data_IF_119838488325
#
_entry.id   IF_119838488325
#
_cell.length_a   1.000
_cell.length_b   1.000
_cell.length_c   1.000
_cell.angle_alpha   90.00
_cell.angle_beta   90.00
_cell.angle_gamma   90.00
#
_symmetry.space_group_name_H-M   'P 1'
#
loop_
_entity.id
_entity.type
_entity.pdbx_description
1 polymer ?
#
# COMPACT_ATOMS: atom_id res chain seq x y z
N UNK A 1 -24.25 42.21 -23.89
CA UNK A 1 -24.36 40.84 -23.86
C UNK A 1 -23.54 40.46 -25.09
N UNK A 2 -22.06 40.63 -24.63
CA UNK A 2 -20.93 39.46 -25.47
C UNK A 2 -20.19 39.38 -24.60
N UNK A 3 -20.21 37.63 -24.54
CA UNK A 3 -19.92 36.96 -23.77
C UNK A 3 -18.26 36.43 -24.48
N UNK A 4 -16.92 37.22 -24.14
CA UNK A 4 -15.87 36.70 -24.95
C UNK A 4 -15.29 36.03 -23.70
N UNK A 5 -15.38 34.46 -23.71
CA UNK A 5 -14.73 33.50 -23.21
C UNK A 5 -13.05 33.52 -22.89
N UNK A 6 -12.61 34.52 -22.35
CA UNK A 6 -10.86 34.42 -22.15
C UNK A 6 -10.32 33.22 -21.22
N UNK A 7 -10.01 32.40 -21.92
CA UNK A 7 -9.54 31.16 -21.70
C UNK A 7 -7.68 31.83 -21.77
N UNK A 8 -7.23 31.70 -20.63
CA UNK A 8 -6.37 32.51 -20.17
C UNK A 8 -5.05 31.03 -19.46
N UNK A 9 -4.61 30.62 -20.76
CA UNK A 9 -3.60 30.04 -20.56
C UNK A 9 -2.73 30.51 -20.02
N UNK A 10 -2.77 30.06 -18.39
CA UNK A 10 -1.28 30.40 -17.52
C UNK A 10 -0.15 29.49 -17.88
N UNK A 11 0.26 29.48 -18.99
CA UNK A 11 1.62 28.94 -19.20
C UNK A 11 2.68 29.65 -18.34
N UNK A 12 2.60 28.97 -17.02
CA UNK A 12 3.57 29.54 -16.18
C UNK A 12 5.15 28.87 -16.48
N UNK A 13 5.89 29.84 -16.54
CA UNK A 13 7.24 29.16 -16.87
C UNK A 13 7.74 28.37 -15.74
N UNK A 14 7.80 27.18 -15.42
CA UNK A 14 8.57 26.17 -14.31
C UNK A 14 9.90 26.42 -14.72
N UNK A 15 10.90 26.90 -15.51
CA UNK A 15 11.68 26.66 -15.41
C UNK A 15 13.43 27.63 -14.19
N UNK A 16 12.77 27.66 -13.32
CA UNK A 16 13.40 28.21 -12.11
C UNK A 16 13.15 27.73 -10.36
N UNK A 17 12.75 26.56 -10.26
CA UNK A 17 12.85 26.07 -8.74
C UNK A 17 12.67 24.37 -8.63
N UNK A 18 12.95 23.75 -9.61
CA UNK A 18 13.09 22.43 -8.96
C UNK A 18 15.13 22.18 -9.46
N UNK A 19 15.42 22.70 -8.77
CA UNK A 19 16.76 22.25 -8.64
C UNK A 19 17.12 21.17 -7.71
N UNK A 20 17.06 19.98 -7.73
CA UNK A 20 17.62 18.64 -6.87
C UNK A 20 16.99 18.54 -5.36
N UNK A 21 15.82 18.71 -5.79
CA UNK A 21 14.94 18.08 -4.46
C UNK A 21 14.44 16.55 -4.37
N UNK A 22 14.98 15.84 -3.30
CA UNK A 22 14.40 14.34 -3.35
C UNK A 22 13.44 13.96 -2.66
N UNK A 23 12.42 14.19 -3.33
CA UNK A 23 10.84 14.35 -2.59
C UNK A 23 10.26 13.29 -1.11
N UNK A 24 11.53 12.30 -1.75
CA UNK A 24 11.16 11.18 -1.10
C UNK A 24 12.47 11.06 0.20
N UNK A 25 13.53 11.82 0.44
CA UNK A 25 14.21 11.71 0.36
C UNK A 25 15.20 12.53 1.70
N UNK A 26 14.42 13.70 1.81
CA UNK A 26 14.67 15.00 2.89
C UNK A 26 13.93 14.93 3.42
N UNK A 27 13.35 14.26 4.55
CA UNK A 27 12.34 14.43 5.74
C UNK A 27 13.39 14.43 7.13
N UNK A 28 14.91 13.51 7.05
CA UNK A 28 15.27 13.27 8.17
C UNK A 28 17.03 13.06 8.22
N UNK A 29 17.55 13.75 7.41
CA UNK A 29 18.96 13.98 7.26
C UNK A 29 19.23 15.76 7.22
N UNK A 30 18.73 16.50 7.16
CA UNK A 30 18.82 18.34 7.11
C UNK A 30 18.05 18.81 7.45
N UNK A 31 17.08 18.46 8.22
CA UNK A 31 16.61 19.18 9.62
C UNK A 31 17.30 19.32 11.26
N UNK A 32 18.10 20.37 11.36
CA UNK A 32 18.13 20.23 12.51
C UNK A 32 17.31 20.16 13.20
N UNK A 33 17.42 18.94 14.02
CA UNK A 33 16.30 18.42 14.87
C UNK A 33 16.01 19.25 16.03
N UNK A 34 15.16 19.93 16.42
CA UNK A 34 15.55 20.88 16.96
C UNK A 34 15.41 20.23 19.07
N UNK A 35 16.74 20.59 19.73
CA UNK A 35 17.17 20.09 20.67
C UNK A 35 15.90 20.32 21.71
N UNK A 36 15.66 19.51 22.74
CA UNK A 36 14.90 19.98 23.94
C UNK A 36 15.51 21.04 24.63
N UNK A 37 14.80 21.96 25.31
CA UNK A 37 15.72 22.86 26.17
C UNK A 37 15.92 22.21 27.57
N UNK A 38 16.47 23.13 27.92
CA UNK A 38 17.09 22.56 29.77
C UNK A 38 15.42 22.27 30.39
N UNK A 39 14.19 23.38 30.46
CA UNK A 39 13.13 23.09 30.75
C UNK A 39 12.21 22.13 30.11
N UNK A 40 12.33 22.00 29.00
CA UNK A 40 11.86 20.55 28.80
C UNK A 40 12.30 19.12 28.66
N UNK A 41 13.94 18.94 29.15
CA UNK A 41 14.32 18.12 29.72
C UNK A 41 14.29 17.88 31.23
N UNK A 42 14.18 19.03 32.13
CA UNK A 42 13.64 19.10 33.68
C UNK A 42 12.52 17.96 33.79
N UNK A 43 11.32 18.24 33.46
CA UNK A 43 10.05 17.04 33.69
C UNK A 43 10.62 15.58 33.17
N UNK A 44 11.84 15.19 32.25
CA UNK A 44 11.88 13.84 31.72
C UNK A 44 12.90 13.42 32.61
N UNK A 45 13.97 14.73 33.06
CA UNK A 45 14.75 13.96 34.04
C UNK A 45 14.39 13.43 35.84
N UNK A 46 12.93 14.12 35.77
CA UNK A 46 12.19 14.23 37.12
C UNK A 46 12.04 12.03 37.51
N UNK A 47 11.36 12.12 36.02
CA UNK A 47 10.57 10.38 35.74
C UNK A 47 11.93 10.11 35.88
N UNK A 48 12.89 10.17 35.35
CA UNK A 48 14.10 8.96 35.28
C UNK A 48 14.37 8.87 36.97
N UNK A 49 14.83 10.24 37.54
CA UNK A 49 15.10 9.58 38.99
C UNK A 49 14.45 9.08 40.12
N UNK A 50 13.10 9.52 39.37
CA UNK A 50 11.75 8.56 40.39
C UNK A 50 11.98 7.21 40.05
N UNK A 51 12.30 6.62 38.93
CA UNK A 51 12.14 5.38 38.62
C UNK A 51 13.83 4.92 38.79
N UNK A 52 14.69 5.36 39.31
CA UNK A 52 16.29 5.69 39.68
C UNK A 52 15.98 5.00 41.28
N UNK A 53 14.74 5.86 41.83
CA UNK A 53 14.63 5.61 43.55
C UNK A 53 13.50 4.72 43.85
N UNK A 54 12.57 4.42 42.88
CA UNK A 54 11.58 3.06 42.88
C UNK A 54 12.49 1.87 42.64
N UNK A 55 13.36 1.19 41.64
CA UNK A 55 13.97 0.56 41.23
C UNK A 55 15.23 0.09 41.75
N UNK A 56 15.93 1.37 42.26
CA UNK A 56 17.27 0.91 42.72
C UNK A 56 18.52 0.76 41.69
N UNK A 57 17.55 1.12 40.64
CA UNK A 57 18.34 0.69 39.02
C UNK A 57 19.74 2.13 39.11
N UNK A 58 20.96 1.96 38.22
CA UNK A 58 21.77 3.31 38.21
C UNK A 58 21.24 3.99 36.86
N UNK A 59 21.07 5.23 37.25
CA UNK A 59 21.24 5.98 36.03
C UNK A 59 21.31 5.99 34.60
N UNK A 60 22.51 4.93 34.61
CA UNK A 60 23.26 4.77 33.35
C UNK A 60 22.44 3.68 32.52
N UNK A 61 21.91 3.00 33.06
CA UNK A 61 20.81 1.78 32.79
C UNK A 61 19.56 2.51 32.40
N UNK A 62 19.01 2.82 32.74
CA UNK A 62 17.59 3.33 33.07
C UNK A 62 17.25 4.91 31.62
N UNK A 63 18.52 5.47 31.59
CA UNK A 63 19.16 6.60 30.28
C UNK A 63 19.63 5.99 28.98
N UNK A 64 20.04 4.72 29.43
CA UNK A 64 21.30 3.67 28.34
C UNK A 64 19.81 2.86 27.89
N UNK A 65 18.67 2.55 28.38
CA UNK A 65 17.66 1.66 28.05
C UNK A 65 16.62 2.93 26.94
N UNK A 66 16.36 3.75 27.77
CA UNK A 66 15.40 4.88 27.06
C UNK A 66 16.34 5.34 25.13
N UNK A 67 17.32 5.58 25.78
CA UNK A 67 18.14 5.59 24.24
C UNK A 67 18.29 4.75 23.51
N UNK A 68 18.52 3.58 24.02
CA UNK A 68 18.02 2.44 22.76
C UNK A 68 16.79 2.12 22.13
N UNK A 69 15.32 2.73 23.02
CA UNK A 69 14.29 2.65 22.20
C UNK A 69 14.13 3.52 21.56
N UNK A 70 14.82 5.15 21.96
CA UNK A 70 14.03 6.26 20.79
C UNK A 70 15.23 6.48 20.09
N UNK A 71 16.43 5.53 19.61
CA UNK A 71 17.25 5.50 18.25
C UNK A 71 18.07 6.55 18.20
N UNK A 72 19.28 6.45 17.41
CA UNK A 72 20.34 7.36 17.25
C UNK A 72 20.37 9.16 17.96
N UNK A 73 21.19 9.48 18.68
CA UNK A 73 21.18 10.28 19.42
C UNK A 73 21.77 10.70 20.54
N UNK A 74 22.70 10.49 20.96
CA UNK A 74 23.63 9.48 21.69
C UNK A 74 23.93 10.57 23.57
N UNK A 75 23.85 11.63 23.36
CA UNK A 75 23.49 12.70 24.26
C UNK A 75 22.74 13.44 24.38
N UNK A 76 21.79 13.79 23.71
CA UNK A 76 20.70 15.10 23.43
C UNK A 76 19.32 14.10 23.16
N UNK A 77 17.96 14.50 23.79
CA UNK A 77 16.78 14.13 23.60
C UNK A 77 15.94 15.29 22.38
N UNK A 78 15.61 15.07 21.21
CA UNK A 78 15.23 16.22 20.31
C UNK A 78 13.37 16.25 20.65
N UNK A 79 13.09 17.41 20.37
CA UNK A 79 11.30 17.63 20.62
C UNK A 79 10.20 16.61 19.94
N UNK A 80 11.18 15.81 18.87
CA UNK A 80 10.05 14.86 17.98
C UNK A 80 10.15 13.30 19.19
N UNK A 81 11.03 13.53 19.93
CA UNK A 81 11.20 12.44 21.14
C UNK A 81 10.75 12.23 22.13
N UNK A 82 10.59 13.96 22.69
CA UNK A 82 9.77 14.50 23.84
C UNK A 82 9.05 13.64 24.18
N UNK A 83 7.58 13.46 23.51
CA UNK A 83 6.24 12.75 23.70
C UNK A 83 6.54 11.07 24.33
N UNK A 84 7.41 11.01 23.05
CA UNK A 84 8.04 9.19 23.29
C UNK A 84 8.79 8.91 24.77
N UNK A 85 9.61 9.56 25.07
CA UNK A 85 10.52 10.01 26.50
C UNK A 85 9.48 10.15 27.61
N UNK A 86 8.62 10.58 27.49
CA UNK A 86 7.43 10.40 28.58
C UNK A 86 7.20 9.40 29.28
N UNK A 87 6.09 9.11 27.61
CA UNK A 87 4.99 7.90 27.95
C UNK A 87 5.99 6.48 28.00
N UNK A 88 7.31 6.52 27.31
CA UNK A 88 8.19 5.20 27.71
C UNK A 88 8.59 5.01 29.64
N UNK A 89 8.82 6.47 30.16
CA UNK A 89 8.84 6.26 31.55
C UNK A 89 7.88 6.67 32.41
N UNK A 90 6.59 6.81 32.31
CA UNK A 90 5.73 6.93 32.59
C UNK A 90 5.09 5.28 33.09
N UNK A 91 5.00 4.66 31.76
CA UNK A 91 4.97 3.08 31.88
C UNK A 91 6.21 2.31 32.85
N UNK A 92 7.37 2.72 32.76
CA UNK A 92 8.14 2.09 33.74
C UNK A 92 8.09 1.90 35.22
N UNK A 93 7.62 3.87 35.27
CA UNK A 93 6.83 4.12 36.90
C UNK A 93 5.82 3.71 37.01
N UNK A 94 4.89 3.13 36.59
CA UNK A 94 3.86 2.17 36.46
C UNK A 94 4.08 0.55 37.04
N UNK A 95 5.07 0.20 36.14
CA UNK A 95 5.29 -1.05 36.54
C UNK A 95 6.06 -1.24 37.19
N UNK A 96 7.03 -0.19 37.89
CA UNK A 96 7.73 -0.48 39.08
C UNK A 96 7.15 -0.48 40.31
N UNK A 97 5.84 0.76 40.28
CA UNK A 97 5.01 0.46 41.08
C UNK A 97 4.28 -0.49 41.49
N UNK A 98 3.61 -1.08 40.53
CA UNK A 98 3.08 -2.90 40.19
C UNK A 98 3.88 -3.97 41.31
N UNK A 99 5.36 -3.52 41.12
CA UNK A 99 6.43 -4.67 41.47
C UNK A 99 6.39 -4.42 43.46
N UNK A 100 6.37 -2.96 43.66
CA UNK A 100 6.38 -2.59 44.65
C UNK A 100 5.20 -3.41 45.69
N UNK A 101 4.10 -3.61 45.46
CA UNK A 101 3.04 -3.68 45.95
C UNK A 101 2.32 -5.61 45.73
N UNK A 102 2.80 -6.07 44.81
CA UNK A 102 2.38 -7.15 44.18
C UNK A 102 4.24 -8.33 44.90
N UNK A 103 4.80 -8.24 46.00
CA UNK A 103 5.98 -9.53 45.98
C UNK A 103 5.32 -10.36 47.05
N UNK A 104 3.42 -10.40 46.66
CA UNK A 104 3.14 -11.21 47.18
C UNK A 104 2.40 -12.01 46.06
N UNK A 105 2.34 -12.63 45.36
CA UNK A 105 1.89 -13.45 44.16
C UNK A 105 0.89 -13.03 43.30
N UNK A 106 1.74 -12.50 41.88
CA UNK A 106 0.95 -11.63 40.96
C UNK A 106 -0.21 -13.07 40.44
N UNK A 107 -1.36 -12.68 39.92
CA UNK A 107 -2.10 -14.09 39.68
C UNK A 107 -1.61 -14.32 38.17
N UNK A 108 -1.15 -15.78 38.13
CA UNK A 108 -0.88 -16.24 36.37
C UNK A 108 -1.14 -15.51 35.45
N UNK A 109 -2.51 -15.16 35.60
CA UNK A 109 -3.31 -14.29 34.70
C UNK A 109 -3.06 -13.00 33.77
N UNK A 110 -2.40 -12.34 34.83
CA UNK A 110 -1.90 -10.66 34.31
C UNK A 110 -0.22 -11.25 33.40
N UNK A 111 0.60 -12.44 33.98
CA UNK A 111 1.58 -12.69 33.11
C UNK A 111 0.94 -13.00 31.69
N UNK A 112 0.00 -14.26 31.61
CA UNK A 112 -0.16 -14.09 30.55
C UNK A 112 -0.94 -13.28 29.48
N UNK A 113 -1.51 -12.15 30.17
CA UNK A 113 -2.23 -10.95 29.69
C UNK A 113 -0.86 -10.41 28.79
N UNK A 114 0.54 -10.09 29.85
CA UNK A 114 1.47 -9.34 29.41
C UNK A 114 2.18 -9.58 28.05
N UNK A 115 2.14 -11.53 28.17
CA UNK A 115 2.92 -12.29 27.16
C UNK A 115 1.99 -12.41 26.11
N UNK A 116 0.88 -12.17 26.11
CA UNK A 116 -0.30 -11.97 24.38
C UNK A 116 0.46 -10.51 24.72
N UNK A 117 -0.29 -9.54 25.19
CA UNK A 117 0.40 -7.79 24.59
C UNK A 117 1.67 -8.15 23.92
N UNK A 118 3.16 -8.35 24.03
CA UNK A 118 4.57 -8.62 24.12
C UNK A 118 4.45 -9.16 22.95
N UNK A 119 3.68 -10.34 22.63
CA UNK A 119 3.09 -10.82 21.33
C UNK A 119 2.44 -10.14 20.08
N UNK A 120 1.56 -9.74 20.29
CA UNK A 120 0.90 -8.77 19.76
C UNK A 120 1.80 -6.99 19.28
N UNK A 121 2.61 -6.89 20.21
CA UNK A 121 3.16 -5.41 19.86
C UNK A 121 4.73 -5.93 18.64
N UNK A 122 5.13 -7.79 19.27
CA UNK A 122 5.91 -7.66 17.99
C UNK A 122 5.60 -8.10 17.07
N UNK A 123 4.47 -8.54 16.48
CA UNK A 123 3.15 -9.17 15.36
C UNK A 123 3.21 -7.40 14.69
N UNK A 124 3.12 -6.12 15.35
CA UNK A 124 2.45 -5.12 15.13
C UNK A 124 3.77 -4.49 14.50
N UNK A 125 4.86 -5.11 15.04
CA UNK A 125 6.37 -4.45 14.69
C UNK A 125 6.55 -5.08 13.30
N UNK A 126 6.74 -5.91 13.06
CA UNK A 126 6.71 -6.85 11.87
C UNK A 126 5.67 -6.91 10.96
N UNK A 127 5.00 -6.31 11.00
CA UNK A 127 3.74 -6.18 10.06
C UNK A 127 4.14 -4.42 9.70
N UNK A 128 4.65 -3.31 10.34
CA UNK A 128 5.10 -2.42 10.04
C UNK A 128 6.43 -2.52 9.13
N UNK A 129 7.08 -2.95 9.76
CA UNK A 129 8.58 -3.47 9.40
C UNK A 129 8.32 -3.41 7.54
N UNK A 130 7.19 -4.45 7.52
CA UNK A 130 6.74 -4.88 5.65
C UNK A 130 6.36 -4.25 5.39
N UNK A 131 5.60 -3.36 6.12
CA UNK A 131 4.69 -2.11 5.16
C UNK A 131 6.07 -0.97 4.73
N UNK A 132 6.39 -0.76 5.68
CA UNK A 132 7.95 -0.12 4.97
C UNK A 132 8.81 -0.24 4.06
N UNK A 133 8.95 -1.65 4.32
CA UNK A 133 9.91 -2.62 2.50
C UNK A 133 8.69 -2.24 1.52
N UNK A 134 7.70 -2.44 1.36
CA UNK A 134 6.55 -2.13 0.58
C UNK A 134 6.57 -1.07 0.13
N UNK A 135 6.50 0.37 1.38
CA UNK A 135 6.65 1.79 0.67
C UNK A 135 7.86 2.15 -0.06
N UNK A 136 8.72 0.93 0.14
CA UNK A 136 10.49 1.49 -0.23
C UNK A 136 10.20 0.94 -1.96
N UNK A 137 9.56 -0.09 -1.92
CA UNK A 137 10.13 -0.77 -3.27
C UNK A 137 8.57 -0.02 -4.54
N UNK A 138 7.54 0.18 -3.76
CA UNK A 138 6.97 1.08 -4.74
C UNK A 138 7.32 2.55 -5.25
N UNK A 139 7.91 3.20 -4.19
CA UNK A 139 8.79 4.57 -4.12
C UNK A 139 9.63 3.51 -5.17
N UNK A 140 10.83 3.06 -5.34
CA UNK A 140 11.81 2.55 -6.29
C UNK A 140 11.20 2.56 -7.75
N UNK A 141 9.52 1.86 -7.47
CA UNK A 141 8.93 1.39 -9.07
C UNK A 141 9.17 2.39 -9.86
N UNK A 142 8.17 3.44 -8.54
CA UNK A 142 7.56 4.91 -9.29
C UNK A 142 8.67 5.55 -10.06
N UNK A 143 10.13 5.87 -9.24
CA UNK A 143 10.83 6.27 -9.45
C UNK A 143 11.64 6.36 -10.88
N UNK A 144 11.88 4.73 -10.77
CA UNK A 144 12.14 3.61 -12.31
C UNK A 144 10.85 4.21 -13.36
N UNK A 145 10.11 4.54 -13.51
CA UNK A 145 8.54 4.75 -14.42
C UNK A 145 8.76 6.23 -14.69
N UNK A 146 9.11 6.43 -13.54
CA UNK A 146 9.14 8.44 -14.00
C UNK A 146 10.91 8.96 -14.54
N UNK A 147 11.56 8.11 -14.79
CA UNK A 147 13.10 8.15 -15.20
C UNK A 147 12.59 7.19 -17.13
N UNK A 148 11.76 6.24 -16.66
CA UNK A 148 11.52 6.35 -18.04
C UNK A 148 10.84 6.77 -18.98
N UNK A 149 10.12 7.72 -18.36
CA UNK A 149 9.38 8.58 -19.41
C UNK A 149 10.08 9.90 -19.54
N UNK A 150 10.95 10.51 -18.42
CA UNK A 150 11.76 11.55 -18.83
C UNK A 150 12.80 11.04 -20.17
N UNK A 151 13.05 10.01 -20.04
CA UNK A 151 14.02 9.09 -21.45
C UNK A 151 13.18 9.08 -23.19
N UNK A 152 11.77 9.18 -22.86
CA UNK A 152 10.97 8.73 -24.11
C UNK A 152 10.64 10.07 -24.52
N UNK A 153 10.58 10.96 -23.66
CA UNK A 153 10.13 12.27 -23.64
C UNK A 153 11.47 13.05 -24.76
N UNK A 154 12.80 12.93 -24.43
CA UNK A 154 14.10 13.13 -24.70
C UNK A 154 13.94 12.44 -26.17
N UNK A 155 13.74 11.33 -26.23
CA UNK A 155 14.00 11.13 -27.41
C UNK A 155 12.63 11.23 -28.44
N UNK A 156 11.66 11.83 -28.03
CA UNK A 156 10.64 12.49 -29.04
C UNK A 156 11.00 13.88 -29.26
N UNK A 157 11.30 14.27 -28.63
CA UNK A 157 12.26 15.97 -28.86
C UNK A 157 13.25 15.59 -30.11
N UNK A 158 14.10 14.47 -29.82
CA UNK A 158 14.88 14.05 -30.50
C UNK A 158 14.39 14.07 -32.15
N UNK A 159 13.66 13.05 -32.07
CA UNK A 159 12.86 12.86 -33.08
C UNK A 159 12.44 13.92 -34.04
N UNK A 160 11.64 14.80 -33.06
CA UNK A 160 10.98 16.05 -33.43
C UNK A 160 11.78 17.34 -34.20
N UNK A 161 13.45 17.04 -33.98
CA UNK A 161 14.01 17.68 -33.91
C UNK A 161 14.48 17.52 -35.14
N UNK A 162 14.67 16.30 -35.70
CA UNK A 162 15.64 16.05 -37.02
C UNK A 162 14.63 15.84 -37.77
N UNK A 163 13.07 16.01 -37.89
CA UNK A 163 11.95 15.82 -38.71
C UNK A 163 11.95 17.72 -39.04
N UNK A 164 12.04 18.51 -38.47
CA UNK A 164 12.28 19.60 -38.48
C UNK A 164 13.65 20.05 -39.54
N UNK A 165 14.63 19.46 -39.11
CA UNK A 165 15.87 19.66 -39.80
C UNK A 165 15.04 19.41 -41.70
N UNK A 166 14.92 18.19 -41.47
CA UNK A 166 14.66 17.58 -42.93
C UNK A 166 13.38 18.32 -43.57
N UNK A 167 12.70 18.72 -42.97
CA UNK A 167 11.93 19.93 -43.50
C UNK A 167 12.51 21.12 -43.81
N UNK A 168 13.37 21.65 -43.34
CA UNK A 168 13.91 22.63 -43.50
C UNK A 168 15.02 23.06 -44.71
N UNK A 169 15.93 21.54 -44.88
CA UNK A 169 16.50 21.13 -45.52
C UNK A 169 15.64 20.86 -47.15
N UNK A 170 14.40 20.10 -47.24
CA UNK A 170 13.85 20.03 -48.27
C UNK A 170 13.38 21.76 -48.81
N UNK A 171 12.76 22.10 -47.47
CA UNK A 171 12.40 23.94 -48.14
C UNK A 171 13.45 24.90 -48.59
N UNK A 172 14.81 24.97 -48.46
CA UNK A 172 15.90 25.01 -49.08
C UNK A 172 16.13 24.93 -50.41
N UNK A 173 15.83 23.69 -50.21
CA UNK A 173 16.78 22.84 -51.78
C UNK A 173 15.11 22.95 -52.55
N UNK A 174 14.04 23.01 -52.45
CA UNK A 174 12.97 24.01 -53.16
C UNK A 174 13.09 24.98 -53.49
N UNK A 175 13.65 25.82 -52.58
CA UNK A 175 14.19 27.39 -52.92
C UNK A 175 15.17 27.83 -54.32
N UNK A 176 15.94 26.59 -54.14
CA UNK A 176 16.96 26.71 -55.53
C UNK A 176 16.66 26.62 -56.42
N UNK A 177 15.85 25.38 -56.62
CA UNK A 177 15.03 25.25 -57.62
C UNK A 177 13.79 25.95 -58.51
N UNK A 178 13.86 27.46 -57.92
CA UNK A 178 13.01 28.17 -58.19
C UNK A 178 13.60 29.54 -60.10
N UNK A 179 14.18 28.34 -60.65
CA UNK A 179 14.85 29.18 -61.91
C UNK A 179 13.25 28.08 -63.25
N UNK A 180 12.08 28.96 -63.69
CA UNK A 180 11.01 28.49 -64.72
C UNK A 180 12.70 28.24 -66.12
N UNK A 181 13.00 26.85 -66.53
CA UNK A 181 13.12 27.14 -67.73
C UNK A 181 12.12 26.28 -68.44
N UNK A 182 10.90 26.90 -68.89
CA UNK A 182 9.89 26.36 -69.29
C UNK A 182 10.40 25.02 -70.82
N UNK A 183 10.49 24.28 -69.69
CA UNK A 183 10.72 22.90 -71.37
C UNK A 183 9.58 22.43 -71.52
N UNK A 184 8.85 22.26 -72.81
CA UNK A 184 7.92 21.48 -72.95
C UNK A 184 7.82 19.68 -73.00
N UNK A 185 8.81 19.44 -72.58
CA UNK A 185 9.41 18.30 -72.36
C UNK A 185 8.69 17.69 -70.99
N UNK A 186 8.84 18.85 -70.22
CA UNK A 186 8.83 18.50 -68.72
C UNK A 186 7.91 18.48 -68.19
N UNK A 187 6.53 19.06 -68.87
CA UNK A 187 4.80 19.07 -68.31
C UNK A 187 4.57 17.47 -68.83
N UNK A 188 4.99 16.92 -69.50
CA UNK A 188 4.57 15.03 -69.88
C UNK A 188 5.06 14.54 -68.46
N UNK A 189 6.83 14.77 -68.11
CA UNK A 189 7.25 14.33 -67.20
C UNK A 189 6.44 14.67 -65.92
N UNK A 190 5.94 15.83 -65.49
CA UNK A 190 5.10 16.24 -64.10
C UNK A 190 3.81 15.38 -64.17
N UNK A 191 3.38 15.06 -65.00
CA UNK A 191 2.23 14.93 -64.83
C UNK A 191 2.31 13.37 -64.71
N UNK A 192 3.32 12.59 -65.00
CA UNK A 192 3.67 11.27 -64.71
C UNK A 192 4.46 11.27 -63.24
N UNK A 193 5.18 12.39 -62.51
CA UNK A 193 5.52 12.63 -61.66
C UNK A 193 4.74 12.53 -60.13
N UNK A 194 3.55 13.63 -60.66
CA UNK A 194 2.30 14.01 -59.78
C UNK A 194 1.26 12.32 -59.71
N UNK A 195 0.83 11.73 -60.84
CA UNK A 195 0.42 10.22 -60.42
C UNK A 195 1.20 9.45 -59.48
N UNK A 196 2.32 9.30 -59.73
CA UNK A 196 3.32 8.47 -58.94
C UNK A 196 3.30 8.94 -57.28
N UNK A 197 3.02 10.38 -56.79
CA UNK A 197 3.48 11.35 -55.88
C UNK A 197 2.10 10.44 -55.49
N UNK A 198 1.02 10.61 -55.87
CA UNK A 198 -0.58 10.12 -55.13
C UNK A 198 -0.49 8.52 -54.35
N UNK A 199 0.30 7.84 -55.43
CA UNK A 199 0.29 6.53 -55.05
C UNK A 199 1.42 6.12 -53.71
N UNK A 200 2.39 6.78 -54.03
CA UNK A 200 3.06 6.42 -52.88
C UNK A 200 2.61 6.91 -51.45
N UNK A 201 1.96 8.47 -51.56
CA UNK A 201 1.23 8.77 -50.29
C UNK A 201 0.10 7.65 -49.88
N UNK A 202 -0.73 7.04 -50.63
CA UNK A 202 -1.74 6.60 -50.40
C UNK A 202 -1.45 5.16 -49.97
N UNK A 203 -0.26 4.49 -50.45
CA UNK A 203 0.65 3.23 -50.19
C UNK A 203 1.16 3.89 -48.93
N UNK A 204 1.71 4.13 -48.23
CA UNK A 204 2.39 5.08 -46.59
C UNK A 204 1.38 5.34 -46.19
N UNK A 205 0.19 5.65 -46.24
CA UNK A 205 -1.23 5.63 -45.27
C UNK A 205 -1.74 4.37 -45.08
N UNK A 206 -2.00 3.35 -45.77
CA UNK A 206 -2.39 2.48 -46.04
C UNK A 206 -1.34 1.55 -44.74
N UNK A 207 -0.14 1.17 -44.92
CA UNK A 207 1.06 0.97 -44.24
C UNK A 207 1.02 1.44 -42.83
N UNK A 208 1.04 2.87 -42.71
CA UNK A 208 0.52 3.24 -41.44
C UNK A 208 -0.11 2.66 -40.51
N UNK A 209 -1.60 2.38 -41.31
CA UNK A 209 -2.79 1.90 -40.27
C UNK A 209 -3.00 0.56 -40.33
N UNK A 210 -2.11 -0.34 -40.93
CA UNK A 210 -1.73 -1.77 -40.87
C UNK A 210 -0.90 -2.18 -39.66
N UNK A 211 -0.07 -1.70 -39.89
CA UNK A 211 0.77 -1.42 -37.87
C UNK A 211 -0.06 -0.66 -37.00
N UNK A 212 -0.81 -0.24 -36.83
CA UNK A 212 -1.50 0.46 -35.86
C UNK A 212 -2.42 -0.39 -35.73
N UNK A 213 -3.26 -1.12 -36.80
CA UNK A 213 -4.19 -2.28 -36.18
C UNK A 213 -3.57 -3.55 -35.45
N UNK A 214 -2.86 -3.81 -35.87
CA UNK A 214 -1.58 -5.21 -35.46
C UNK A 214 -1.07 -4.84 -34.07
N UNK A 215 -0.74 -3.43 -33.68
CA UNK A 215 -0.35 -3.03 -32.07
C UNK A 215 -1.84 -3.10 -31.42
N UNK A 216 -2.57 -2.79 -31.91
CA UNK A 216 -3.69 -2.99 -30.74
C UNK A 216 -4.76 -3.94 -31.07
N UNK A 217 -4.51 -4.79 -31.58
CA UNK A 217 -5.05 -5.98 -32.02
C UNK A 217 -3.71 -7.58 -31.22
N UNK A 218 -2.54 -6.74 -31.30
CA UNK A 218 -1.80 -7.64 -30.03
C UNK A 218 -1.99 -7.22 -28.77
N UNK A 219 -2.11 -5.68 -27.98
CA UNK A 219 -2.34 -5.77 -27.10
C UNK A 219 -3.67 -6.18 -26.42
N UNK A 220 -4.56 -5.99 -27.33
CA UNK A 220 -6.08 -6.83 -26.75
C UNK A 220 -6.08 -8.37 -26.52
N UNK A 221 -5.37 -9.17 -27.56
CA UNK A 221 -5.08 -10.36 -26.99
C UNK A 221 -4.10 -10.55 -25.88
N UNK A 222 -3.33 -9.85 -25.89
CA UNK A 222 -2.82 -9.52 -24.41
C UNK A 222 -3.04 -9.66 -23.36
N UNK A 223 -3.98 -8.58 -23.29
CA UNK A 223 -4.82 -8.18 -22.00
C UNK A 223 -5.91 -9.10 -21.98
N UNK A 224 -6.45 -9.87 -23.04
CA UNK A 224 -7.69 -10.82 -22.47
C UNK A 224 -6.47 -12.24 -22.49
N UNK A 225 -5.77 -12.90 -22.97
CA UNK A 225 -4.82 -13.56 -22.33
C UNK A 225 -4.54 -14.07 -20.89
N UNK A 226 -4.38 -12.66 -20.29
CA UNK A 226 -3.53 -12.45 -19.28
C UNK A 226 -5.27 -12.85 -17.92
N UNK A 227 -6.71 -11.99 -18.40
CA UNK A 227 -7.76 -12.26 -17.96
C UNK A 227 -8.31 -13.82 -17.68
N UNK A 228 -8.10 -14.23 -19.20
CA UNK A 228 -8.36 -16.00 -19.24
C UNK A 228 -7.64 -16.50 -18.29
N UNK A 229 -6.05 -16.44 -18.18
CA UNK A 229 -5.16 -17.15 -17.48
C UNK A 229 -5.94 -17.43 -15.92
N UNK A 230 -6.25 -15.68 -15.51
CA UNK A 230 -7.02 -15.57 -13.94
C UNK A 230 -8.34 -16.01 -13.39
N UNK A 231 -9.17 -16.34 -15.32
CA UNK A 231 -10.47 -16.85 -14.98
C UNK A 231 -10.62 -18.22 -14.98
N UNK A 232 -9.44 -18.62 -15.66
CA UNK A 232 -9.23 -20.37 -15.67
C UNK A 232 -8.73 -20.74 -14.31
N UNK A 233 -8.29 -19.84 -13.27
CA UNK A 233 -7.50 -20.29 -11.77
C UNK A 233 -9.03 -20.82 -11.04
N UNK A 234 -10.08 -19.53 -11.31
CA UNK A 234 -11.03 -19.76 -10.38
C UNK A 234 -11.84 -20.48 -10.50
N UNK A 235 -11.98 -21.53 -11.65
CA UNK A 235 -12.93 -22.58 -12.18
C UNK A 235 -12.61 -23.87 -11.35
N UNK A 236 -11.27 -23.70 -11.09
CA UNK A 236 -10.19 -25.09 -10.60
C UNK A 236 -10.97 -25.16 -9.35
N UNK A 237 -11.48 -26.23 -8.60
CA UNK A 237 -12.26 -26.62 -7.64
C UNK A 237 -11.32 -27.60 -6.97
N UNK A 238 -11.08 -27.74 -5.68
CA UNK A 238 -10.41 -29.16 -4.81
C UNK A 238 -11.86 -29.61 -4.41
N UNK A 239 -11.79 -31.09 -4.59
CA UNK A 239 -12.68 -31.65 -4.14
C UNK A 239 -12.16 -32.63 -2.44
N UNK A 240 -13.04 -32.67 -2.32
CA UNK A 240 -13.27 -33.55 -0.43
C UNK A 240 -14.44 -33.85 -0.16
N UNK A 241 -14.19 -35.15 -0.22
CA UNK A 241 -15.68 -36.17 0.44
C UNK A 241 -16.24 -36.06 -0.22
N UNK A 242 -16.29 -35.71 -2.19
CA UNK A 242 -17.17 -35.81 -3.31
C UNK A 242 -18.12 -34.00 -3.09
N UNK A 243 -17.02 -33.07 -2.26
CA UNK A 243 -17.48 -32.00 -2.21
C UNK A 243 -16.79 -31.08 -2.91
N UNK A 244 -16.74 -30.03 -4.01
CA UNK A 244 -16.08 -28.91 -4.36
C UNK A 244 -15.66 -27.77 -3.79
N UNK A 245 -14.41 -27.05 -3.53
CA UNK A 245 -14.44 -26.32 -2.68
C UNK A 245 -13.60 -25.33 -3.62
N UNK A 246 -13.42 -24.12 -3.67
CA UNK A 246 -12.84 -23.06 -4.35
C UNK A 246 -11.53 -22.98 -3.93
N UNK A 247 -10.72 -22.45 -4.75
CA UNK A 247 -9.13 -22.05 -4.22
C UNK A 247 -9.21 -20.82 -2.76
N UNK A 248 -8.40 -21.45 -1.24
CA UNK A 248 -8.62 -20.67 -0.19
C UNK A 248 -9.37 -21.36 0.77
N UNK A 249 -10.27 -21.95 0.47
CA UNK A 249 -11.18 -22.69 1.35
C UNK A 249 -10.09 -23.64 2.30
N UNK A 250 -10.63 -23.52 3.63
CA UNK A 250 -10.27 -24.43 4.93
C UNK A 250 -11.08 -25.06 5.09
N UNK A 251 -10.36 -26.55 5.44
CA UNK A 251 -11.43 -27.75 6.18
C UNK A 251 -11.05 -28.07 7.79
N UNK A 252 -11.47 -27.85 8.76
CA UNK A 252 -10.97 -27.71 10.10
C UNK A 252 -11.42 -29.35 10.32
N UNK A 253 -10.67 -30.21 10.40
CA UNK A 253 -10.53 -31.33 11.04
C UNK A 253 -10.56 -31.58 12.58
N UNK A 254 -11.57 -31.83 13.13
CA UNK A 254 -11.14 -32.03 14.46
C UNK A 254 -10.15 -33.67 14.97
N UNK A 255 -9.47 -33.85 13.86
CA UNK A 255 -9.32 -35.56 14.47
C UNK A 255 -8.19 -35.36 13.57
N UNK A 256 -7.81 -34.62 12.58
CA UNK A 256 -6.44 -34.70 11.90
C UNK A 256 -5.89 -32.93 11.45
N UNK A 257 -4.53 -32.86 10.69
CA UNK A 257 -4.32 -31.60 10.48
C UNK A 257 -5.14 -30.43 9.84
N UNK A 258 -5.43 -29.47 9.80
CA UNK A 258 -6.13 -28.57 9.15
C UNK A 258 -5.70 -28.23 7.11
N UNK A 259 -6.39 -28.86 6.21
CA UNK A 259 -5.93 -28.54 5.03
C UNK A 259 -6.55 -27.22 4.34
N UNK A 260 -5.67 -26.74 3.26
CA UNK A 260 -6.13 -25.51 2.83
C UNK A 260 -6.38 -26.12 1.06
N UNK A 261 -6.83 -25.72 0.21
CA UNK A 261 -7.14 -25.75 -0.76
C UNK A 261 -6.05 -24.56 -1.55
N UNK A 262 -4.85 -25.63 -2.15
CA UNK A 262 -4.14 -24.11 -2.43
C UNK A 262 -4.04 -24.15 -4.32
N UNK A 263 -3.66 -23.11 -4.49
CA UNK A 263 -3.59 -23.46 -6.49
C UNK A 263 -1.95 -23.96 -6.46
N UNK A 264 -1.70 -24.90 -7.40
CA UNK A 264 -0.35 -25.49 -7.90
C UNK A 264 0.53 -24.44 -8.65
N UNK A 265 1.56 -24.39 -8.02
CA UNK A 265 2.80 -22.92 -8.66
C UNK A 265 2.99 -24.01 -9.92
N UNK A 266 2.71 -24.84 -10.61
CA UNK A 266 2.98 -25.09 -11.66
C UNK A 266 1.64 -24.56 -12.68
N UNK A 267 0.38 -23.89 -12.58
CA UNK A 267 -0.67 -23.95 -13.24
C UNK A 267 -1.41 -25.54 -13.30
N UNK A 268 -1.07 -26.61 -12.43
CA UNK A 268 -1.54 -27.68 -12.53
C UNK A 268 -2.94 -28.03 -11.54
N UNK A 269 -3.29 -29.04 -11.56
CA UNK A 269 -4.85 -28.89 -10.63
C UNK A 269 -4.59 -28.81 -9.03
N UNK A 270 -5.88 -27.73 -8.52
CA UNK A 270 -4.91 -27.22 -6.92
C UNK A 270 -4.99 -28.48 -6.18
N UNK A 271 -4.29 -28.54 -4.98
CA UNK A 271 -4.26 -29.45 -4.09
C UNK A 271 -4.45 -29.00 -3.06
N UNK A 272 -5.09 -30.23 -2.18
CA UNK A 272 -4.72 -29.94 -0.51
C UNK A 272 -3.61 -29.91 -0.02
N UNK A 273 -3.25 -28.24 0.17
CA UNK A 273 -1.96 -28.78 1.75
C UNK A 273 -2.71 -28.97 2.86
N UNK A 274 -1.39 -29.66 3.50
CA UNK A 274 -1.92 -29.43 5.61
C UNK A 274 -1.03 -28.04 6.09
N UNK A 275 -2.03 -27.45 6.30
CA UNK A 275 -1.79 -26.24 7.27
C UNK A 275 -1.46 -26.68 8.50
N UNK A 276 0.32 -26.68 8.80
CA UNK A 276 0.78 -27.07 9.88
C UNK A 276 -0.19 -25.70 10.98
N UNK A 277 -0.93 -26.16 12.12
CA UNK A 277 -1.22 -25.27 12.72
C UNK A 277 -0.17 -24.16 13.27
N UNK A 278 0.11 -22.83 12.92
CA UNK A 278 0.87 -21.71 13.54
C UNK A 278 0.76 -21.72 15.05
N UNK A 279 1.74 -22.14 15.85
CA UNK A 279 1.65 -22.11 17.52
C UNK A 279 0.84 -20.98 18.01
N UNK A 280 0.00 -19.99 17.33
CA UNK A 280 -0.46 -19.52 18.48
C UNK A 280 -2.33 -19.28 18.13
N UNK A 281 -2.94 -20.91 18.21
CA UNK A 281 -4.31 -20.60 18.93
C UNK A 281 -4.41 -21.75 19.57
N UNK A 282 -3.75 -21.52 20.83
CA UNK A 282 -4.36 -22.02 22.17
C UNK A 282 -5.74 -21.94 22.76
N UNK A 283 -6.01 -23.19 22.21
CA UNK A 283 -6.93 -23.66 23.23
C UNK A 283 -8.43 -23.61 23.47
N UNK A 284 -9.71 -23.12 22.79
CA UNK A 284 -10.89 -22.91 23.50
C UNK A 284 -11.61 -24.32 23.86
N UNK A 285 -10.66 -24.99 25.05
CA UNK A 285 -11.56 -26.13 25.87
C UNK A 285 -12.67 -25.62 27.12
N UNK A 286 -13.70 -26.05 26.46
CA UNK A 286 -15.21 -25.51 27.10
C UNK A 286 -15.58 -27.06 28.07
N UNK A 287 -15.02 -26.87 29.52
CA UNK A 287 -15.86 -27.91 30.40
C UNK A 287 -17.07 -28.25 30.13
N UNK A 288 -17.59 -28.88 29.67
CA UNK A 288 -19.09 -29.41 29.99
C UNK A 288 -19.64 -29.97 31.76
N UNK A 289 -20.10 -28.93 32.59
CA UNK A 289 -20.62 -29.10 33.43
C UNK A 289 -21.60 -29.86 33.33
N UNK A 290 -21.51 -31.05 34.07
CA UNK A 290 -22.85 -31.68 34.20
C UNK A 290 -22.89 -31.75 35.98
N UNK A 291 -24.36 -31.53 35.77
CA UNK A 291 -24.73 -30.94 37.19
C UNK A 291 -25.71 -32.02 38.15
N UNK A 292 -25.20 -32.31 39.38
CA UNK A 292 -26.09 -33.16 39.94
C UNK A 292 -27.22 -32.33 40.90
N UNK A 293 -28.53 -32.33 40.65
CA UNK A 293 -29.53 -32.46 41.92
C UNK A 293 -29.53 -32.01 43.09
N UNK A 294 -30.11 -31.11 43.57
CA UNK A 294 -30.70 -31.14 45.10
C UNK A 294 -31.98 -30.26 44.87
N UNK A 295 -32.59 -30.54 45.64
CA UNK A 295 -33.99 -30.20 46.10
C UNK A 295 -33.84 -29.32 47.26
N UNK A 296 -34.59 -28.23 46.65
CA UNK A 296 -35.31 -27.38 48.57
C UNK A 296 -36.58 -26.59 48.63
N UNK A 297 -37.44 -26.73 48.48
CA UNK A 297 -38.74 -25.98 48.51
C UNK A 297 -38.36 -24.57 49.43
N UNK A 298 -38.87 -23.60 49.02
CA UNK A 298 -39.96 -22.97 49.86
C UNK A 298 -40.57 -21.85 48.81
N UNK A 299 -41.69 -21.98 48.80
CA UNK A 299 -43.19 -21.28 48.25
C UNK A 299 -43.30 -19.93 49.24
N UNK A 300 -43.72 -18.59 48.41
CA UNK A 300 -44.64 -17.99 48.65
C UNK A 300 -44.98 -16.92 47.79
N UNK A 301 -45.76 -17.02 47.24
CA UNK A 301 -46.96 -15.79 46.84
C UNK A 301 -46.61 -14.66 46.44
N UNK A 302 -47.09 -14.25 45.25
CA UNK A 302 -48.29 -12.81 44.82
C UNK A 302 -47.61 -12.00 43.87
N UNK A 303 -48.61 -11.94 43.18
CA UNK A 303 -49.45 -11.01 41.62
C UNK A 303 -49.17 -10.39 40.30
N UNK A 304 -49.67 -11.18 39.74
CA UNK A 304 -50.39 -10.19 38.33
C UNK A 304 -50.89 -8.90 39.01
N UNK A 305 -50.95 -7.85 38.25
CA UNK A 305 -51.78 -8.67 36.78
C UNK A 305 -51.29 -7.14 35.29
N UNK A 306 -51.24 -7.14 34.47
CA UNK A 306 -51.59 -6.61 33.15
C UNK A 306 -50.85 -5.95 32.52
N UNK A 307 -50.57 -5.50 30.84
CA UNK A 307 -50.80 -5.29 30.03
C UNK A 307 -50.05 -4.71 28.76
N UNK A 308 -50.49 -4.93 27.49
CA UNK A 308 -50.26 -3.94 26.18
C UNK A 308 -49.31 -5.10 25.67
N UNK A 309 -49.59 -5.08 24.05
CA UNK A 309 -49.05 -5.27 22.85
C UNK A 309 -48.12 -3.88 22.42
N UNK A 310 -47.23 -4.59 22.05
CA UNK A 310 -46.72 -4.30 20.53
C UNK A 310 -47.24 -2.83 19.85
N UNK A 311 -46.29 -2.18 18.56
CA UNK A 311 -46.10 -2.92 17.24
C UNK A 311 -44.59 -2.02 16.85
N UNK A 312 -44.23 -3.60 16.12
CA UNK A 312 -43.28 -2.89 14.66
C UNK A 312 -43.26 -1.63 14.15
N UNK A 313 -41.56 -1.55 13.85
CA UNK A 313 -41.54 -0.29 13.14
C UNK A 313 -41.24 -0.98 12.19
N UNK A 314 -41.99 -0.02 10.75
CA UNK A 314 -42.39 -0.14 9.20
C UNK A 314 -40.69 -0.13 8.63
N UNK A 315 -40.77 -0.99 7.26
CA UNK A 315 -39.74 -0.68 6.56
C UNK A 315 -40.22 0.65 5.48
N UNK A 316 -39.36 1.17 4.97
CA UNK A 316 -39.34 2.37 4.27
C UNK A 316 -38.12 2.47 3.23
N UNK A 317 -39.10 1.95 1.92
CA UNK A 317 -37.67 1.88 0.51
C UNK A 317 -38.26 3.02 0.08
N UNK A 318 -37.30 3.56 0.02
CA UNK A 318 -36.83 5.17 -1.33
C UNK A 318 -35.99 4.58 -2.39
N UNK A 319 -36.69 4.19 -3.42
CA UNK A 319 -36.28 4.67 -4.68
C UNK A 319 -36.56 5.59 -5.29
N UNK A 320 -36.50 6.03 -6.46
CA UNK A 320 -36.83 7.22 -7.16
C UNK A 320 -35.88 8.69 -7.02
N UNK A 321 -35.17 9.41 -7.56
CA UNK A 321 -35.25 9.46 -9.02
C UNK A 321 -33.73 10.04 -9.28
#
# INVERSE_FOLDING_TARGET
MDERNQNQNVQGDFNGQLANGNINNHIYSGQERERLNPAEVWPIKIKGRQLIEMTGKNSAEIWGRLKDILGEGHNELFKDQEKAAHAILDLWIEQANFRGEDSAGLPAGLLIQLSELKAKYTEAQSTEQKLRKQYADTTDRLRHSQQAYSNLEQQHRQQTASLNALSDQLRRNQGTIRRPQTCPSCDAAAVKLASTRKGVFTASIMAGLAIATTIVLGYWSYQASKRASSAEMLIRNCEFHGKTYSIGSIIDNPQADDVQCVASPQGGQPSWQTIKPSKQATQHKTPIKSHPKRVKHSSINRNLPTQAADPVPEEVNQQLF
#
